data_IF_890970851474
#
_entry.id   IF_890970851474
#
_cell.length_a   1.000
_cell.length_b   1.000
_cell.length_c   1.000
_cell.angle_alpha   90.00
_cell.angle_beta   90.00
_cell.angle_gamma   90.00
#
_symmetry.space_group_name_H-M   'P 1'
#
loop_
_entity.id
_entity.type
_entity.pdbx_description
1 polymer ?
#
# COMPACT_ATOMS: atom_id res chain seq x y z
N UNK A 1 18.76 -17.91 -5.12
CA UNK A 1 18.65 -15.87 -4.31
C UNK A 1 18.85 -15.44 -5.36
N UNK A 2 17.69 -14.70 -6.01
CA UNK A 2 17.93 -13.55 -6.74
C UNK A 2 17.85 -12.20 -6.42
N UNK A 3 19.79 -11.40 -6.46
CA UNK A 3 19.76 -10.44 -5.58
C UNK A 3 19.49 -8.99 -6.71
N UNK A 4 17.96 -8.69 -6.01
CA UNK A 4 17.82 -7.52 -7.02
C UNK A 4 18.95 -6.35 -6.66
N UNK A 5 18.90 -5.58 -7.64
CA UNK A 5 19.91 -4.13 -7.84
C UNK A 5 19.40 -3.44 -7.17
N UNK A 6 19.64 -2.55 -6.19
CA UNK A 6 19.70 -1.76 -5.21
C UNK A 6 18.41 -0.73 -5.93
N UNK A 7 18.39 0.04 -7.04
CA UNK A 7 17.76 0.51 -7.29
C UNK A 7 16.44 -0.33 -8.13
N UNK A 8 16.38 -1.23 -8.38
CA UNK A 8 15.31 -2.00 -8.66
C UNK A 8 14.53 -2.27 -7.53
N UNK A 9 15.33 -2.54 -5.95
CA UNK A 9 14.56 -2.70 -4.99
C UNK A 9 13.99 -1.34 -4.51
N UNK A 10 14.73 -0.19 -4.65
CA UNK A 10 13.83 0.90 -4.32
C UNK A 10 12.43 1.66 -5.62
N UNK A 11 12.82 1.18 -6.63
CA UNK A 11 11.64 1.13 -7.40
C UNK A 11 10.41 0.48 -6.94
N UNK A 12 10.37 -0.72 -6.97
CA UNK A 12 9.80 -1.59 -6.01
C UNK A 12 9.22 -0.84 -4.90
N UNK A 13 9.99 -0.79 -4.01
CA UNK A 13 9.39 0.38 -2.70
C UNK A 13 8.25 1.11 -3.19
N UNK A 14 9.20 2.07 -3.90
CA UNK A 14 8.37 3.49 -4.38
C UNK A 14 6.63 2.98 -4.94
N UNK A 15 6.58 2.07 -6.07
CA UNK A 15 5.64 1.80 -6.60
C UNK A 15 4.57 1.07 -5.73
N UNK A 16 5.10 0.36 -4.53
CA UNK A 16 4.36 -0.42 -2.96
C UNK A 16 3.96 0.84 -2.27
N UNK A 17 4.87 2.25 -2.22
CA UNK A 17 4.07 3.13 -1.66
C UNK A 17 3.45 4.38 -2.60
N UNK A 18 3.17 4.31 -3.79
CA UNK A 18 2.39 4.86 -4.62
C UNK A 18 0.69 4.15 -4.60
N UNK A 19 0.93 2.38 -4.85
CA UNK A 19 -0.73 1.89 -5.08
C UNK A 19 -1.25 2.13 -3.36
N UNK A 20 -0.48 1.99 -2.69
CA UNK A 20 -1.02 2.44 -0.93
C UNK A 20 -1.29 3.69 -0.79
N UNK A 21 -0.69 4.28 -1.23
CA UNK A 21 -1.52 6.21 -0.98
C UNK A 21 -2.64 6.16 -1.97
N UNK A 22 -2.91 5.50 -3.24
CA UNK A 22 -3.81 6.02 -4.01
C UNK A 22 -4.98 4.85 -3.61
N UNK A 23 -4.57 3.84 -3.10
CA UNK A 23 -5.44 2.92 -2.31
C UNK A 23 -6.31 3.58 -1.72
N UNK A 24 -5.38 3.93 -0.61
CA UNK A 24 -6.16 4.63 0.59
C UNK A 24 -6.88 5.73 0.32
N UNK A 25 -6.43 7.05 -0.62
CA UNK A 25 -7.39 8.02 -1.15
C UNK A 25 -8.70 7.09 -1.47
N UNK A 26 -8.53 6.29 -2.35
CA UNK A 26 -9.97 5.60 -3.07
C UNK A 26 -10.52 4.73 -1.72
N UNK A 27 -10.25 4.45 -0.57
CA UNK A 27 -10.95 4.31 0.31
C UNK A 27 -11.52 5.58 1.36
N UNK A 28 -11.05 6.53 1.22
CA UNK A 28 -11.24 7.38 2.06
C UNK A 28 -12.18 8.60 1.71
N UNK A 29 -12.06 8.75 0.31
CA UNK A 29 -12.31 9.56 -0.55
C UNK A 29 -14.12 8.89 -0.38
N UNK A 30 -14.71 8.02 -0.57
CA UNK A 30 -16.01 7.59 -0.18
C UNK A 30 -16.03 7.78 0.79
N UNK A 31 -15.78 7.06 2.07
CA UNK A 31 -15.88 7.26 3.76
C UNK A 31 -16.52 9.05 3.60
N UNK A 32 -15.54 9.74 3.16
CA UNK A 32 -15.87 11.42 3.32
C UNK A 32 -16.79 12.38 2.77
N UNK A 33 -17.34 11.91 1.70
CA UNK A 33 -18.42 11.97 0.28
C UNK A 33 -20.20 11.23 0.59
N UNK A 34 -20.10 10.89 1.98
CA UNK A 34 -20.97 10.76 2.78
C UNK A 34 -21.93 9.49 1.84
N UNK A 35 -21.37 8.81 1.23
CA UNK A 35 -22.14 8.15 0.23
C UNK A 35 -21.83 6.35 1.28
N UNK A 36 -21.10 6.66 2.70
CA UNK A 36 -20.63 5.25 3.36
C UNK A 36 -22.05 4.63 3.81
N UNK A 37 -22.16 3.80 2.58
CA UNK A 37 -23.11 2.56 3.05
C UNK A 37 -22.65 1.21 3.97
N UNK A 38 -23.21 1.04 5.56
CA UNK A 38 -22.50 0.17 6.15
C UNK A 38 -22.16 -1.34 5.62
N UNK A 39 -22.74 -1.70 4.67
CA UNK A 39 -22.32 -3.07 3.48
C UNK A 39 -20.98 -2.91 3.30
N UNK A 40 -20.55 -1.71 3.29
CA UNK A 40 -18.99 -1.96 2.46
C UNK A 40 -18.12 -1.94 3.13
N UNK A 41 -17.95 -1.75 4.75
CA UNK A 41 -16.90 -1.78 5.88
C UNK A 41 -16.00 -3.10 6.12
N UNK A 42 -16.87 -4.23 5.20
CA UNK A 42 -15.52 -5.52 5.12
C UNK A 42 -14.88 -5.08 3.95
N UNK A 43 -15.10 -4.29 2.95
CA UNK A 43 -14.30 -3.85 2.13
C UNK A 43 -13.14 -2.91 2.84
N UNK A 44 -13.59 -1.73 3.02
CA UNK A 44 -12.95 -0.87 4.21
C UNK A 44 -12.00 -1.36 4.51
N UNK A 45 -12.81 -2.85 5.82
CA UNK A 45 -11.34 -3.50 6.90
C UNK A 45 -10.15 -4.36 5.96
N UNK A 46 -11.14 -5.15 4.86
CA UNK A 46 -9.79 -5.56 3.56
C UNK A 46 -8.67 -4.89 2.95
N UNK A 47 -9.06 -3.29 3.26
CA UNK A 47 -8.65 -2.30 2.47
C UNK A 47 -7.50 -2.04 2.98
N UNK A 48 -8.19 -1.60 4.62
CA UNK A 48 -6.28 -1.09 5.53
C UNK A 48 -5.67 -2.04 5.36
N UNK A 49 -6.23 -3.66 5.68
CA UNK A 49 -4.90 -4.49 5.64
C UNK A 49 -4.25 -4.53 4.69
N UNK A 50 -4.51 -4.51 3.42
CA UNK A 50 -4.06 -4.34 2.19
C UNK A 50 -3.25 -3.31 2.47
N UNK A 51 -3.54 -2.18 3.13
CA UNK A 51 -2.38 -0.87 2.55
C UNK A 51 -1.49 -1.08 3.48
N UNK A 52 -1.95 -1.81 5.23
CA UNK A 52 -0.65 -1.91 6.15
C UNK A 52 0.39 -3.29 5.69
N UNK A 53 -0.10 -4.43 5.33
CA UNK A 53 0.93 -5.36 4.36
C UNK A 53 1.58 -4.54 3.41
N UNK A 54 1.34 -3.80 2.07
CA UNK A 54 1.98 -3.21 1.16
C UNK A 54 2.83 -2.12 1.86
N UNK A 55 2.76 -1.51 2.88
CA UNK A 55 3.13 -0.55 3.97
C UNK A 55 4.74 -1.24 4.37
N UNK A 56 4.12 -2.72 5.20
CA UNK A 56 5.31 -3.57 5.66
C UNK A 56 6.35 -4.08 4.45
N UNK A 57 5.76 -4.66 3.52
CA UNK A 57 6.64 -4.96 1.99
C UNK A 57 7.37 -4.25 1.33
N UNK A 58 7.05 -2.60 1.80
CA UNK A 58 7.64 -1.69 0.79
C UNK A 58 8.78 -0.97 1.42
N UNK A 59 9.09 -1.09 2.89
CA UNK A 59 9.39 -0.74 4.28
C UNK A 59 10.69 -1.70 3.91
N UNK A 60 10.41 -3.31 4.30
CA UNK A 60 11.34 -4.11 3.62
C UNK A 60 12.54 -4.29 2.29
N UNK A 61 11.62 -4.43 1.05
CA UNK A 61 12.92 -4.06 0.08
C UNK A 61 13.15 -2.69 0.01
N UNK A 62 13.10 -1.30 0.92
CA UNK A 62 13.26 -0.41 0.90
C UNK A 62 14.79 -0.19 2.13
N UNK A 63 15.02 -1.06 2.85
CA UNK A 63 15.50 -1.65 3.58
C UNK A 63 16.48 -2.75 2.94
N UNK A 64 16.36 -3.96 1.99
CA UNK A 64 16.84 -4.39 1.27
C UNK A 64 17.59 -3.27 0.52
N UNK A 65 17.05 -2.55 0.10
CA UNK A 65 17.47 -1.67 -1.33
C UNK A 65 18.83 -1.01 -1.20
N UNK A 66 18.86 -0.70 0.56
CA UNK A 66 19.97 -0.03 0.92
C UNK A 66 20.88 -0.12 1.22
N UNK A 67 21.04 -1.43 1.05
CA UNK A 67 22.20 -2.58 1.50
C UNK A 67 22.80 -2.92 -0.01
#
# INVERSE_FOLDING_TARGET
>A
MFKLTSSKSLAISNICINFSTVFLASLVVPIFAGDFNLSKWPIVLSGIIATVSFSLLAIFFAEKGKL
#
